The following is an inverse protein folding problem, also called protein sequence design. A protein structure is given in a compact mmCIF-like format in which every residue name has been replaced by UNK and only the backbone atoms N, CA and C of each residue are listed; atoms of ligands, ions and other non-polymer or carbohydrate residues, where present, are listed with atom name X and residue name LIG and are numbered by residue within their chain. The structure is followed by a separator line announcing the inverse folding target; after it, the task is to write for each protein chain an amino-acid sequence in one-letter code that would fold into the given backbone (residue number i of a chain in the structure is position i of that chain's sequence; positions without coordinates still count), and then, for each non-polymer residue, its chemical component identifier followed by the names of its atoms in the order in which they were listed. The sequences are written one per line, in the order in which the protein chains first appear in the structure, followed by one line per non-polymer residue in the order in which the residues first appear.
data_IF_978090752729
#
_entry.id   IF_978090752729
#
_cell.length_a   1.000
_cell.length_b   1.000
_cell.length_c   1.000
_cell.angle_alpha   90.00
_cell.angle_beta   90.00
_cell.angle_gamma   90.00
#
_symmetry.space_group_name_H-M   'P 1'
#
loop_
_entity.id
_entity.type
_entity.pdbx_description
1 polymer ?
#
# COMPACT_ATOMS: atom_id res chain seq x y z
N UNK A 1 -0.27 14.20 -17.02
CA UNK A 1 -0.67 13.36 -18.15
C UNK A 1 -0.21 11.50 -17.66
N UNK A 2 -1.75 11.70 -17.38
CA UNK A 2 -1.48 10.12 -16.64
C UNK A 2 -1.78 9.07 -17.63
N UNK A 3 -1.39 9.02 -18.50
CA UNK A 3 -1.58 8.17 -20.22
C UNK A 3 0.28 7.32 -20.00
N UNK A 4 0.77 8.08 -19.60
CA UNK A 4 2.15 7.52 -20.41
C UNK A 4 2.85 6.38 -18.74
N UNK A 5 1.99 6.66 -17.73
CA UNK A 5 2.27 5.47 -16.07
C UNK A 5 1.35 4.55 -16.78
N UNK A 6 0.14 4.12 -17.65
CA UNK A 6 -0.49 2.90 -17.76
C UNK A 6 0.79 1.76 -18.46
N UNK A 7 0.20 0.40 -17.94
CA UNK A 7 0.59 -0.29 -18.91
C UNK A 7 0.18 -0.70 -20.39
N UNK A 8 0.98 -0.74 -21.51
CA UNK A 8 1.21 -0.72 -22.77
C UNK A 8 0.20 -1.61 -23.07
N UNK A 9 -0.60 -2.45 -22.40
CA UNK A 9 -1.46 -3.43 -22.87
C UNK A 9 -2.62 -2.98 -22.79
N UNK A 10 -2.98 -1.63 -21.74
CA UNK A 10 -4.40 -1.39 -21.60
C UNK A 10 -4.55 -0.32 -22.73
N UNK A 11 -3.73 0.08 -23.11
CA UNK A 11 -4.39 1.04 -24.50
C UNK A 11 -4.89 0.33 -25.66
N UNK A 12 -4.73 -1.19 -25.10
CA UNK A 12 -5.80 -2.11 -26.56
C UNK A 12 -6.96 -2.73 -25.89
N UNK A 13 -7.67 -2.59 -26.98
CA UNK A 13 -8.82 -3.36 -26.37
C UNK A 13 -9.27 -4.82 -26.65
N UNK A 14 -8.59 -5.46 -27.69
CA UNK A 14 -8.63 -6.55 -28.38
C UNK A 14 -7.47 -7.67 -28.53
N UNK A 15 -7.12 -7.90 -27.31
CA UNK A 15 -5.44 -8.25 -27.13
C UNK A 15 -5.58 -9.98 -27.34
N UNK A 16 -5.14 -10.71 -28.14
CA UNK A 16 -5.43 -12.49 -28.21
C UNK A 16 -4.12 -12.82 -27.09
N UNK A 17 -5.19 -13.43 -26.34
CA UNK A 17 -4.54 -14.40 -24.79
C UNK A 17 -2.91 -14.81 -25.10
N UNK A 18 -2.17 -15.45 -26.20
CA UNK A 18 -0.94 -15.49 -26.31
C UNK A 18 -0.32 -14.62 -27.12
N UNK A 19 -0.70 -13.18 -27.47
CA UNK A 19 -0.08 -12.11 -27.51
C UNK A 19 1.15 -11.94 -26.55
N UNK A 20 2.08 -11.09 -27.18
CA UNK A 20 3.54 -11.19 -26.75
C UNK A 20 3.04 -9.58 -24.77
N UNK A 21 2.03 -9.03 -25.45
CA UNK A 21 1.49 -7.85 -24.46
C UNK A 21 0.83 -8.75 -23.52
N UNK A 22 0.46 -9.94 -23.30
CA UNK A 22 -0.34 -10.76 -22.21
C UNK A 22 1.18 -11.56 -21.70
N UNK A 23 2.42 -11.45 -22.13
CA UNK A 23 3.00 -12.15 -21.31
C UNK A 23 3.43 -11.67 -19.84
N UNK A 24 3.65 -12.64 -18.83
CA UNK A 24 3.73 -12.14 -17.57
C UNK A 24 5.44 -11.11 -17.41
N UNK A 25 6.26 -11.34 -18.12
CA UNK A 25 7.63 -10.35 -18.37
C UNK A 25 7.19 -9.18 -19.39
N UNK A 26 6.14 -8.85 -20.00
CA UNK A 26 5.85 -7.51 -21.01
C UNK A 26 4.28 -6.82 -19.87
N UNK A 27 3.84 -7.80 -19.00
CA UNK A 27 2.80 -6.86 -18.49
C UNK A 27 3.16 -5.31 -17.86
N UNK A 28 4.69 -5.44 -16.88
CA UNK A 28 4.90 -4.27 -16.19
C UNK A 28 5.37 -2.91 -17.02
N UNK A 29 5.54 -3.30 -18.38
CA UNK A 29 5.74 -2.26 -19.54
C UNK A 29 5.22 -1.03 -19.79
N UNK A 30 5.68 -0.11 -19.30
CA UNK A 30 4.65 1.23 -19.67
C UNK A 30 4.12 1.88 -20.57
N UNK A 31 3.46 2.69 -21.01
CA UNK A 31 3.39 3.59 -22.50
C UNK A 31 4.43 4.73 -22.74
N UNK A 32 5.01 5.26 -21.38
CA UNK A 32 5.89 5.78 -21.50
C UNK A 32 7.10 5.38 -22.25
N UNK A 33 7.81 4.02 -22.31
CA UNK A 33 8.73 3.18 -22.96
C UNK A 33 8.14 3.21 -24.17
N UNK A 34 7.32 3.65 -25.43
CA UNK A 34 6.70 3.05 -25.98
C UNK A 34 5.98 4.34 -27.17
N UNK A 35 5.72 5.53 -26.37
CA UNK A 35 5.22 6.81 -26.75
C UNK A 35 6.15 8.18 -26.16
N UNK A 36 5.80 9.29 -26.85
CA UNK A 36 6.08 9.91 -26.48
C UNK A 36 5.22 11.35 -26.87
N UNK A 37 5.10 12.19 -26.00
CA UNK A 37 4.75 13.56 -26.84
C UNK A 37 5.16 14.31 -28.13
N UNK A 38 5.09 14.32 -29.30
CA UNK A 38 5.34 15.44 -30.26
C UNK A 38 5.10 16.57 -29.83
N UNK A 39 5.73 17.78 -29.54
CA UNK A 39 5.67 19.23 -29.42
C UNK A 39 5.35 20.19 -31.29
N UNK A 40 6.14 18.94 -31.64
CA UNK A 40 5.72 19.84 -33.17
C UNK A 40 4.73 19.90 -33.54
N UNK A 41 3.86 18.71 -33.48
CA UNK A 41 2.80 17.83 -33.85
C UNK A 41 1.42 17.92 -32.79
N UNK A 42 2.12 18.42 -32.00
CA UNK A 42 1.13 18.54 -30.97
C UNK A 42 0.49 17.41 -30.12
N UNK A 43 1.03 16.35 -30.82
CA UNK A 43 0.30 14.64 -30.41
C UNK A 43 0.73 13.97 -30.21
N UNK A 44 0.76 12.69 -29.25
CA UNK A 44 1.10 11.32 -28.64
C UNK A 44 1.61 10.90 -30.37
N UNK A 45 2.66 10.28 -29.95
CA UNK A 45 3.49 9.30 -31.13
C UNK A 45 4.05 8.03 -30.59
N UNK A 46 4.16 7.19 -31.52
CA UNK A 46 5.22 5.77 -30.98
C UNK A 46 6.71 6.13 -31.45
N UNK A 47 7.08 5.83 -30.58
CA UNK A 47 8.79 6.19 -30.92
C UNK A 47 9.05 5.32 -32.06
N UNK A 48 9.71 5.75 -32.54
CA UNK A 48 10.35 5.01 -34.40
C UNK A 48 11.61 4.57 -33.45
N UNK A 49 11.99 3.14 -33.67
CA UNK A 49 12.90 2.35 -32.99
C UNK A 49 14.31 2.87 -33.71
N UNK A 50 14.03 3.30 -35.35
CA UNK A 50 15.29 4.03 -36.62
C UNK A 50 15.39 5.52 -35.86
N UNK A 51 14.84 6.30 -35.11
CA UNK A 51 15.24 7.50 -34.87
C UNK A 51 15.21 8.26 -33.49
N UNK A 52 14.51 7.45 -32.77
CA UNK A 52 14.08 7.36 -31.51
C UNK A 52 15.23 6.53 -30.58
N UNK A 53 15.77 6.93 -29.37
CA UNK A 53 16.34 5.84 -28.43
C UNK A 53 15.28 4.98 -27.91
N UNK A 54 15.28 3.94 -28.30
CA UNK A 54 13.88 3.26 -27.18
C UNK A 54 14.78 1.68 -27.03
N UNK A 55 13.95 1.65 -25.21
CA UNK A 55 15.09 0.52 -24.69
C UNK A 55 14.56 -1.01 -25.26
N UNK A 56 13.94 -0.90 -25.91
CA UNK A 56 12.73 -2.05 -26.42
C UNK A 56 13.10 -2.30 -28.11
N UNK A 57 14.03 -1.83 -28.88
CA UNK A 57 13.94 -1.78 -30.13
C UNK A 57 12.97 -2.82 -31.05
N UNK A 58 12.99 -4.24 -30.56
CA UNK A 58 12.16 -5.22 -31.07
C UNK A 58 10.59 -5.00 -30.70
N UNK A 59 10.50 -4.52 -29.45
CA UNK A 59 8.94 -4.79 -29.08
C UNK A 59 8.56 -3.48 -29.53
N UNK A 60 9.31 -2.46 -29.84
CA UNK A 60 9.12 -1.21 -30.43
C UNK A 60 8.30 -1.23 -31.93
N UNK A 61 9.23 -2.27 -32.90
CA UNK A 61 9.14 -2.24 -34.06
C UNK A 61 8.05 -3.09 -33.87
N UNK A 62 7.61 -4.12 -33.11
CA UNK A 62 6.35 -5.08 -33.27
C UNK A 62 5.25 -4.36 -32.68
N UNK A 63 5.20 -3.03 -32.10
CA UNK A 63 4.44 -2.00 -32.00
C UNK A 63 3.63 -1.16 -32.63
N UNK A 64 5.03 -0.41 -33.53
CA UNK A 64 4.64 0.33 -34.69
C UNK A 64 3.52 -0.91 -36.15
N UNK A 65 4.26 -1.58 -35.90
CA UNK A 65 3.50 -2.92 -36.95
C UNK A 65 1.76 -3.06 -36.08
N UNK A 66 1.38 -2.79 -35.56
CA UNK A 66 0.07 -3.29 -34.64
C UNK A 66 -0.86 -2.13 -35.29
N UNK A 67 0.10 -0.61 -34.59
CA UNK A 67 -0.72 0.27 -34.86
C UNK A 67 -1.07 0.44 -36.70
N UNK A 68 0.52 0.73 -37.08
CA UNK A 68 0.01 1.05 -38.86
C UNK A 68 -0.51 -0.04 -39.57
N UNK A 69 -0.93 -1.35 -39.38
CA UNK A 69 -1.68 -2.55 -39.51
C UNK A 69 -3.03 -2.53 -39.01
N UNK A 70 -3.03 -1.62 -37.89
CA UNK A 70 -4.49 -1.84 -37.36
C UNK A 70 -4.58 -3.35 -36.89
N UNK A 71 -4.02 -3.97 -36.20
CA UNK A 71 -4.05 -5.86 -36.04
C UNK A 71 -4.93 -5.56 -34.22
N UNK A 72 -4.88 -4.60 -33.97
CA UNK A 72 -5.83 -4.22 -32.31
C UNK A 72 -6.09 -3.24 -32.56
N UNK A 73 -7.34 -3.36 -32.38
CA UNK A 73 -8.33 -2.09 -31.92
C UNK A 73 -7.24 -1.57 -30.43
N UNK A 74 -7.09 0.06 -30.47
CA UNK A 74 -7.29 0.64 -29.40
C UNK A 74 -7.86 1.90 -29.34
N UNK A 75 -8.35 1.64 -27.49
CA UNK A 75 -9.38 2.41 -27.61
C UNK A 75 -9.39 4.01 -28.21
N UNK A 76 -10.82 4.16 -27.94
CA UNK A 76 -11.21 5.35 -28.48
C UNK A 76 -10.21 7.13 -28.53
N UNK A 77 -10.19 6.87 -27.27
CA UNK A 77 -9.95 7.93 -26.40
C UNK A 77 -7.80 8.37 -26.83
N UNK A 78 -7.65 6.74 -26.83
CA UNK A 78 -6.16 6.91 -27.67
C UNK A 78 -5.88 6.79 -29.12
N UNK A 79 -7.03 6.49 -29.70
CA UNK A 79 -7.14 6.91 -31.23
C UNK A 79 -7.27 8.78 -31.31
N UNK A 80 -7.77 9.24 -30.52
CA UNK A 80 -7.87 10.72 -31.01
C UNK A 80 -6.67 11.39 -30.51
N UNK A 81 -6.00 10.81 -29.55
CA UNK A 81 -5.10 11.57 -28.87
C UNK A 81 -3.17 11.28 -29.99
N UNK A 82 -3.56 9.90 -30.62
CA UNK A 82 -2.53 9.68 -31.93
C UNK A 82 -3.42 10.48 -33.03
N UNK A 83 -4.39 10.57 -33.62
CA UNK A 83 -4.63 11.07 -34.70
C UNK A 83 -4.92 12.99 -34.55
N UNK A 84 -5.09 13.37 -33.60
CA UNK A 84 -5.65 14.43 -33.38
C UNK A 84 -4.70 15.65 -32.36
N UNK A 85 -4.35 17.13 -32.85
CA UNK A 85 -3.52 17.99 -31.91
C UNK A 85 -3.98 17.88 -30.90
N UNK A 86 -3.69 18.25 -29.56
CA UNK A 86 -3.65 18.81 -28.37
C UNK A 86 -3.27 20.28 -28.44
N UNK A 87 -4.21 20.79 -28.28
CA UNK A 87 -3.84 22.24 -28.20
C UNK A 87 -3.76 22.58 -26.85
N UNK A 88 -2.78 22.93 -26.15
CA UNK A 88 -2.16 22.64 -24.85
C UNK A 88 -2.40 21.93 -23.83
N UNK A 89 -1.78 21.51 -23.04
CA UNK A 89 -2.34 20.49 -21.78
C UNK A 89 -2.83 21.25 -20.76
N UNK A 90 -4.15 21.80 -21.29
CA UNK A 90 -5.42 22.31 -20.42
C UNK A 90 -5.31 21.87 -18.77
N UNK A 91 -6.22 21.88 -17.92
CA UNK A 91 -6.63 21.55 -16.63
C UNK A 91 -7.04 19.83 -17.52
N UNK A 92 -6.61 19.24 -17.06
CA UNK A 92 -7.03 17.96 -17.34
C UNK A 92 -8.43 17.20 -17.05
N UNK A 93 -9.61 17.11 -17.48
CA UNK A 93 -10.64 16.88 -16.85
C UNK A 93 -10.64 15.32 -16.25
N UNK A 94 -10.41 15.13 -14.69
CA UNK A 94 -9.93 13.65 -14.57
C UNK A 94 -11.58 13.04 -14.55
N UNK A 95 -12.88 13.79 -14.38
CA UNK A 95 -14.48 13.47 -14.21
C UNK A 95 -14.53 12.39 -15.37
N UNK A 96 -14.24 12.33 -16.63
CA UNK A 96 -14.33 10.77 -17.33
C UNK A 96 -13.63 9.75 -16.66
N UNK A 97 -12.56 10.07 -15.91
CA UNK A 97 -11.92 8.65 -15.80
C UNK A 97 -12.73 8.39 -14.06
N UNK A 98 -12.63 9.35 -13.30
CA UNK A 98 -13.15 9.31 -12.08
C UNK A 98 -14.43 8.32 -12.50
N UNK A 99 -15.18 9.50 -13.06
CA UNK A 99 -17.06 8.35 -13.42
C UNK A 99 -16.87 7.35 -14.01
N UNK A 100 -16.03 6.77 -14.83
CA UNK A 100 -15.83 5.38 -15.48
C UNK A 100 -15.37 4.58 -14.31
N UNK A 101 -14.51 4.75 -13.29
CA UNK A 101 -13.97 4.03 -12.39
C UNK A 101 -14.79 3.37 -11.27
N UNK A 102 -16.12 5.36 -10.85
CA UNK A 102 -16.48 5.06 -9.91
C UNK A 102 -17.89 4.13 -10.58
N UNK A 103 -17.87 4.04 -11.33
CA UNK A 103 -18.95 3.36 -12.59
C UNK A 103 -18.71 1.98 -12.09
N UNK A 104 -17.40 0.79 -12.58
CA UNK A 104 -17.01 0.51 -12.29
C UNK A 104 -17.82 -1.02 -11.50
N UNK A 105 -17.67 -2.25 -12.12
CA UNK A 105 -18.50 -2.92 -10.71
C UNK A 105 -17.70 -3.51 -9.85
N UNK A 106 -15.89 -3.08 -10.33
CA UNK A 106 -15.12 -3.22 -9.39
C UNK A 106 -15.57 -2.11 -8.09
N UNK A 107 -16.02 -0.89 -8.26
CA UNK A 107 -15.57 -0.22 -7.22
C UNK A 107 -17.37 -0.15 -6.89
N UNK A 108 -18.30 -0.17 -7.63
CA UNK A 108 -19.61 0.03 -7.08
C UNK A 108 -19.59 -1.14 -6.28
N UNK A 109 -19.20 -2.36 -6.25
CA UNK A 109 -18.84 -3.97 -5.50
C UNK A 109 -18.03 -3.52 -4.64
N UNK A 110 -17.16 -2.44 -4.20
CA UNK A 110 -16.17 -2.45 -3.45
C UNK A 110 -15.84 -2.66 -2.06
N UNK A 111 -15.36 -4.12 -1.83
CA UNK A 111 -15.35 -4.20 -0.56
C UNK A 111 -14.15 -4.22 -0.09
N UNK A 112 -13.68 -3.18 0.79
CA UNK A 112 -12.40 -3.10 1.31
C UNK A 112 -11.83 -4.34 1.78
N UNK A 113 -12.30 -5.37 2.50
CA UNK A 113 -12.42 -6.39 3.06
C UNK A 113 -11.73 -7.31 1.98
N UNK A 114 -12.77 -8.05 0.91
CA UNK A 114 -12.58 -8.60 -0.18
C UNK A 114 -11.64 -8.44 -1.29
N UNK A 115 -11.39 -7.42 -1.03
CA UNK A 115 -10.40 -6.87 -2.08
C UNK A 115 -9.16 -6.78 -1.04
N UNK A 116 -8.38 -6.42 -0.09
CA UNK A 116 -7.29 -7.22 0.62
C UNK A 116 -7.52 -8.62 0.71
N UNK A 117 -8.70 -9.55 1.04
CA UNK A 117 -8.33 -11.00 0.92
C UNK A 117 -7.94 -10.61 -0.45
N UNK A 118 -8.63 -10.86 -1.64
CA UNK A 118 -7.88 -11.28 -2.92
C UNK A 118 -6.35 -10.79 -3.26
N UNK A 119 -6.18 -9.80 -3.10
CA UNK A 119 -4.67 -9.80 -2.39
C UNK A 119 -3.72 -10.34 -2.01
N UNK A 120 -4.37 -10.87 -0.85
CA UNK A 120 -3.43 -11.49 -0.12
C UNK A 120 -3.50 -12.92 -0.74
N UNK A 121 -4.81 -13.38 -0.78
CA UNK A 121 -4.44 -14.96 -1.87
C UNK A 121 -3.49 -14.68 -3.27
N UNK A 122 -3.34 -13.74 -3.63
CA UNK A 122 -2.18 -13.46 -5.24
C UNK A 122 -0.93 -12.59 -4.35
N UNK A 123 -0.62 -12.16 -3.53
CA UNK A 123 0.93 -12.08 -3.75
C UNK A 123 1.40 -13.26 -2.58
N UNK A 124 0.42 -13.77 -1.29
CA UNK A 124 1.32 -14.54 -0.33
C UNK A 124 1.26 -16.43 -1.18
N UNK A 125 1.98 -16.96 -1.07
CA UNK A 125 1.80 -18.37 -1.16
C UNK A 125 1.26 -19.32 -0.53
N UNK A 126 0.51 -18.90 0.66
CA UNK A 126 0.09 -19.85 1.44
C UNK A 126 -1.26 -19.00 1.87
N UNK A 127 -2.34 -19.75 2.12
CA UNK A 127 -3.85 -19.65 2.62
C UNK A 127 -3.91 -18.73 4.08
N UNK A 128 -4.63 -17.89 4.31
CA UNK A 128 -4.54 -17.10 5.91
C UNK A 128 -5.28 -18.04 6.72
N UNK A 129 -5.89 -18.65 6.19
CA UNK A 129 -6.94 -19.17 6.84
C UNK A 129 -6.50 -20.45 8.35
N UNK A 130 -4.92 -20.98 7.83
CA UNK A 130 -4.71 -22.08 8.27
C UNK A 130 -3.25 -21.65 9.20
N UNK A 131 -3.44 -21.46 10.57
CA UNK A 131 -2.54 -20.94 11.83
C UNK A 131 -0.98 -21.74 11.09
N UNK A 132 -0.10 -20.04 11.21
CA UNK A 132 0.83 -20.17 10.35
C UNK A 132 1.88 -21.06 10.85
N UNK A 133 2.69 -22.18 9.86
CA UNK A 133 3.85 -22.78 11.11
C UNK A 133 4.74 -22.01 11.22
N UNK A 134 5.54 -22.02 12.35
CA UNK A 134 6.84 -21.21 12.72
C UNK A 134 7.86 -21.02 11.15
N UNK A 135 8.13 -21.66 10.37
CA UNK A 135 8.60 -21.63 9.58
C UNK A 135 8.14 -21.05 8.14
N UNK A 136 6.39 -20.70 8.39
CA UNK A 136 5.95 -19.92 7.56
C UNK A 136 5.70 -18.40 8.06
N UNK A 137 5.61 -18.27 9.60
CA UNK A 137 6.10 -16.99 10.13
C UNK A 137 7.62 -16.33 9.55
N UNK A 138 8.97 -17.27 9.83
CA UNK A 138 10.54 -17.19 9.80
C UNK A 138 10.16 -16.45 7.99
N UNK A 139 9.47 -17.05 7.04
CA UNK A 139 9.51 -16.59 5.87
C UNK A 139 8.60 -15.18 5.67
N UNK A 140 7.70 -14.69 6.45
CA UNK A 140 6.88 -13.72 6.06
C UNK A 140 8.05 -12.95 6.47
N UNK A 141 8.61 -12.96 7.85
CA UNK A 141 9.55 -11.58 8.71
C UNK A 141 10.45 -11.71 7.34
N UNK A 142 11.03 -12.32 6.85
CA UNK A 142 12.09 -12.05 6.08
C UNK A 142 11.73 -11.40 4.60
N UNK A 143 10.21 -11.36 4.55
CA UNK A 143 10.30 -10.05 3.24
C UNK A 143 10.42 -8.92 3.19
N UNK A 144 10.98 -8.64 1.97
CA UNK A 144 11.80 -6.81 2.13
C UNK A 144 10.17 -5.68 2.15
N UNK A 145 8.96 -5.99 3.03
CA UNK A 145 8.07 -4.88 2.98
C UNK A 145 8.52 -4.74 4.12
N UNK A 146 7.80 -3.06 4.25
CA UNK A 146 8.26 -1.67 4.99
C UNK A 146 7.56 -2.83 6.34
N UNK A 147 7.70 -2.36 7.28
CA UNK A 147 7.77 -2.65 8.57
C UNK A 147 6.22 -2.20 9.13
N UNK A 148 6.10 -0.58 9.06
CA UNK A 148 4.43 -0.68 8.97
C UNK A 148 3.71 -1.34 8.33
N UNK A 149 3.79 -1.82 7.23
CA UNK A 149 2.94 -3.03 5.70
C UNK A 149 2.60 -4.38 7.15
N UNK A 150 3.59 -4.47 7.85
CA UNK A 150 3.52 -6.01 8.65
C UNK A 150 2.79 -5.89 9.83
N UNK A 151 2.20 -5.16 10.29
CA UNK A 151 0.73 -5.46 11.16
C UNK A 151 -0.46 -5.24 10.35
N UNK A 152 -0.55 -4.43 8.99
CA UNK A 152 -1.70 -4.95 8.27
C UNK A 152 -1.81 -6.05 7.59
N UNK A 153 -0.35 -6.71 7.12
CA UNK A 153 -0.38 -8.02 6.68
C UNK A 153 -0.94 -9.11 7.69
N UNK A 154 -0.27 -9.10 8.89
CA UNK A 154 -0.14 -9.73 10.26
C UNK A 154 -2.10 -9.48 10.48
N UNK A 155 -2.50 -8.64 10.77
CA UNK A 155 -3.83 -8.51 10.59
C UNK A 155 -4.78 -8.82 9.67
N UNK A 156 -4.25 -8.92 8.64
CA UNK A 156 -5.57 -9.92 7.64
C UNK A 156 -4.81 -11.29 7.68
N UNK A 157 -4.10 -11.74 8.60
CA UNK A 157 -3.66 -13.22 8.78
C UNK A 157 -4.29 -14.01 9.63
N UNK A 158 -4.37 -13.08 11.05
CA UNK A 158 -4.63 -13.05 12.34
C UNK A 158 -5.82 -12.70 12.68
N UNK A 159 -6.96 -13.10 12.94
CA UNK A 159 -8.16 -12.60 13.04
C UNK A 159 -8.09 -12.39 14.56
N UNK A 160 -7.31 -12.42 15.12
CA UNK A 160 -7.43 -12.38 17.05
C UNK A 160 -6.52 -11.00 17.22
N UNK A 161 -5.71 -10.35 16.59
CA UNK A 161 -5.09 -9.24 17.12
C UNK A 161 -5.46 -7.50 16.15
N UNK A 162 -6.90 -7.11 16.66
CA UNK A 162 -7.06 -5.81 15.94
C UNK A 162 -6.14 -4.60 16.51
N UNK A 163 -6.60 -3.38 16.12
CA UNK A 163 -6.14 -2.41 16.57
C UNK A 163 -6.23 -2.23 18.18
N UNK A 164 -7.54 -2.36 18.74
CA UNK A 164 -7.75 -1.73 20.07
C UNK A 164 -7.00 -3.46 20.67
N UNK A 165 -6.78 -4.61 20.95
CA UNK A 165 -6.04 -5.39 21.48
C UNK A 165 -4.77 -5.73 20.88
N UNK A 166 -4.14 -4.94 19.65
CA UNK A 166 -2.64 -4.86 19.71
C UNK A 166 -2.00 -3.84 20.77
N UNK A 167 -3.07 -2.67 20.92
CA UNK A 167 -2.55 -1.49 21.40
C UNK A 167 -3.07 -1.50 23.32
N UNK A 168 -4.56 -1.27 23.41
CA UNK A 168 -4.81 -1.16 24.78
C UNK A 168 -5.47 -2.54 25.40
N UNK A 169 -6.76 -2.79 24.37
CA UNK A 169 -7.92 -4.13 25.19
C UNK A 169 -6.92 -5.69 25.71
N UNK A 170 -6.20 -5.58 25.56
CA UNK A 170 -5.29 -6.96 25.87
C UNK A 170 -4.79 -7.11 27.39
N UNK A 171 -5.15 -7.25 28.40
CA UNK A 171 -5.00 -7.01 29.70
C UNK A 171 -3.69 -6.75 29.80
N UNK A 172 -2.53 -7.41 29.40
CA UNK A 172 -0.99 -7.85 29.89
C UNK A 172 -0.39 -5.98 28.80
N UNK A 173 -1.14 -5.68 28.21
CA UNK A 173 -0.46 -4.41 27.18
C UNK A 173 -0.95 -3.01 28.00
N UNK A 174 -2.28 -3.30 28.46
CA UNK A 174 -3.14 -2.11 29.26
C UNK A 174 -2.26 -1.44 30.28
N UNK A 175 -1.98 -3.15 31.06
CA UNK A 175 -0.90 -2.96 32.57
C UNK A 175 0.07 -2.10 32.36
N UNK A 176 0.82 -2.25 30.63
CA UNK A 176 1.92 -1.60 30.57
C UNK A 176 1.24 0.66 30.30
N UNK A 177 0.30 0.70 29.98
CA UNK A 177 -0.59 1.66 29.84
C UNK A 177 -0.53 2.50 31.18
N UNK A 178 -1.13 1.24 32.01
CA UNK A 178 -1.71 1.96 33.36
C UNK A 178 -0.63 2.65 34.58
N UNK A 179 0.46 1.60 33.77
CA UNK A 179 1.94 1.72 34.85
C UNK A 179 2.92 2.84 34.31
N UNK A 180 2.66 3.38 33.28
CA UNK A 180 3.66 4.21 32.67
C UNK A 180 3.05 5.50 32.87
N UNK A 181 1.54 5.38 32.81
CA UNK A 181 0.96 6.74 32.62
C UNK A 181 0.61 7.06 33.97
N UNK A 182 0.58 6.08 35.25
CA UNK A 182 0.19 6.20 35.82
C UNK A 182 1.62 6.98 36.78
N UNK A 183 2.85 6.84 36.52
CA UNK A 183 4.12 6.71 36.81
C UNK A 183 4.09 8.73 36.59
N UNK A 184 4.01 9.10 34.81
CA UNK A 184 3.74 10.68 34.53
C UNK A 184 2.93 11.47 35.15
N UNK A 185 1.24 11.17 35.17
CA UNK A 185 -0.08 11.69 35.75
C UNK A 185 -0.81 10.79 36.67
N UNK A 186 0.03 10.52 38.23
CA UNK A 186 -0.46 9.97 39.28
C UNK A 186 -1.92 10.89 39.16
N UNK A 187 -2.49 11.60 39.10
CA UNK A 187 -3.86 12.19 40.02
C UNK A 187 -4.89 11.64 38.43
N UNK A 188 -4.53 11.13 37.32
CA UNK A 188 -5.42 10.83 36.40
C UNK A 188 -5.51 9.21 36.32
N UNK A 189 -6.98 8.71 36.76
CA UNK A 189 -7.06 7.24 36.33
C UNK A 189 -7.29 7.32 34.78
N UNK A 190 -6.81 6.36 34.24
CA UNK A 190 -6.47 5.86 32.76
C UNK A 190 -7.42 4.44 32.72
N UNK A 191 -8.56 4.61 32.12
CA UNK A 191 -9.72 3.68 31.84
C UNK A 191 -8.61 2.91 30.62
N UNK A 192 -9.54 2.12 30.38
CA UNK A 192 -9.04 1.58 28.66
C UNK A 192 -9.46 2.22 27.17
N UNK A 193 -11.02 2.74 28.19
CA UNK A 193 -11.60 3.89 27.00
C UNK A 193 -10.71 5.15 26.60
N UNK A 194 -10.66 5.61 27.49
CA UNK A 194 -9.00 6.76 28.03
C UNK A 194 -8.42 7.13 26.65
N UNK A 195 -7.77 5.80 27.33
CA UNK A 195 -6.64 5.73 26.50
C UNK A 195 -6.48 5.66 24.53
N UNK A 196 -7.70 4.77 24.32
CA UNK A 196 -8.14 4.75 23.31
C UNK A 196 -8.26 6.11 22.77
N UNK A 197 -8.93 6.98 23.31
CA UNK A 197 -9.42 8.50 23.06
C UNK A 197 -8.24 9.36 23.18
N UNK A 198 -6.79 9.49 23.98
CA UNK A 198 -5.91 9.76 23.33
C UNK A 198 -4.96 9.47 22.46
N UNK A 199 -5.17 7.58 22.28
CA UNK A 199 -4.78 7.59 21.05
C UNK A 199 -5.57 7.76 19.60
N UNK A 200 -6.23 7.68 19.37
CA UNK A 200 -7.17 7.77 18.19
C UNK A 200 -8.29 8.54 17.93
N UNK A 201 -8.68 9.57 18.98
CA UNK A 201 -8.92 11.10 18.84
C UNK A 201 -8.16 11.98 19.66
N UNK A 202 -6.38 11.88 19.87
CA UNK A 202 -5.78 12.97 20.44
C UNK A 202 -6.43 13.62 21.61
N UNK A 203 -7.62 12.99 22.23
CA UNK A 203 -7.80 13.31 23.10
C UNK A 203 -7.07 14.38 24.15
N UNK A 204 -7.17 15.64 24.36
CA UNK A 204 -6.22 16.38 25.20
C UNK A 204 -6.65 16.97 27.00
N UNK A 205 -5.77 16.76 27.84
CA UNK A 205 -5.68 16.85 29.01
C UNK A 205 -5.92 17.65 29.54
N UNK A 206 -6.64 18.80 30.18
CA UNK A 206 -6.20 20.15 30.88
C UNK A 206 -5.02 19.89 31.95
N UNK A 207 -3.88 20.66 32.19
CA UNK A 207 -3.41 20.94 33.17
C UNK A 207 -2.20 20.09 33.00
N UNK A 208 -1.98 19.33 31.98
CA UNK A 208 -0.81 18.13 31.40
C UNK A 208 -0.23 18.94 30.01
N UNK A 209 0.68 18.30 29.97
CA UNK A 209 1.97 18.93 28.74
C UNK A 209 1.20 17.71 27.62
N UNK A 210 0.33 17.87 27.10
CA UNK A 210 -0.37 17.28 25.80
C UNK A 210 0.83 16.74 24.95
N UNK A 211 1.99 17.46 24.71
CA UNK A 211 2.92 17.46 23.66
C UNK A 211 3.60 16.06 24.23
N UNK A 212 4.30 16.52 25.31
CA UNK A 212 4.39 14.99 26.13
C UNK A 212 4.50 14.11 26.37
N UNK A 213 2.76 14.27 26.52
CA UNK A 213 2.26 12.83 26.77
C UNK A 213 1.78 11.97 25.45
N UNK A 214 1.38 13.02 24.17
CA UNK A 214 1.35 12.12 22.87
C UNK A 214 3.06 11.20 22.89
N UNK A 215 4.21 12.39 23.24
CA UNK A 215 5.59 11.69 22.98
C UNK A 215 5.68 10.45 23.44
N UNK A 216 5.05 10.64 24.99
CA UNK A 216 5.19 9.42 25.90
C UNK A 216 3.89 8.19 25.09
N UNK A 217 2.90 8.42 25.26
CA UNK A 217 1.97 7.35 24.29
C UNK A 217 2.42 6.66 23.14
N UNK A 218 3.45 7.53 21.85
CA UNK A 218 4.13 7.01 21.00
C UNK A 218 4.86 5.86 21.21
N UNK A 219 6.16 5.75 22.38
CA UNK A 219 6.88 5.65 22.73
C UNK A 219 6.35 4.12 23.46
N UNK A 220 5.05 4.24 24.17
CA UNK A 220 4.22 2.91 25.14
C UNK A 220 3.82 2.32 23.65
N UNK A 221 3.32 2.64 22.85
CA UNK A 221 2.72 2.07 21.34
C UNK A 221 4.11 1.47 21.07
N UNK A 222 4.93 2.25 20.37
CA UNK A 222 6.47 1.55 20.22
C UNK A 222 6.81 0.44 20.24
N UNK A 223 6.72 0.43 21.83
CA UNK A 223 7.24 -0.55 22.73
C UNK A 223 6.45 -1.92 22.68
N UNK A 224 5.68 -1.74 22.87
CA UNK A 224 4.34 -2.47 22.94
C UNK A 224 4.18 -3.28 21.48
N UNK A 225 4.51 -2.41 20.20
CA UNK A 225 4.11 -3.45 19.18
C UNK A 225 5.79 -3.81 19.22
N UNK A 226 6.74 -3.78 19.36
CA UNK A 226 8.40 -4.41 19.30
C UNK A 226 8.43 -5.33 20.39
N UNK A 227 7.68 -5.83 21.62
CA UNK A 227 7.63 -6.67 22.04
C UNK A 227 6.70 -7.61 21.96
N UNK A 228 5.30 -7.55 21.04
CA UNK A 228 4.17 -7.66 20.77
C UNK A 228 5.14 -8.84 19.39
N UNK A 229 5.93 -8.31 18.61
CA UNK A 229 6.46 -9.03 17.60
C UNK A 229 7.42 -9.91 18.14
N UNK A 230 8.09 -9.57 19.45
CA UNK A 230 9.17 -10.49 19.78
C UNK A 230 8.61 -12.07 19.92
N UNK A 231 6.93 -11.51 20.75
CA UNK A 231 6.45 -12.83 20.73
C UNK A 231 6.42 -14.01 19.70
N UNK A 232 5.77 -13.40 18.63
CA UNK A 232 5.39 -13.65 17.67
C UNK A 232 6.27 -14.40 16.65
N UNK A 233 7.55 -13.44 16.59
CA UNK A 233 8.95 -14.01 15.78
C UNK A 233 9.66 -15.09 16.42
N UNK A 234 10.06 -14.75 18.05
CA UNK A 234 10.84 -15.46 18.81
C UNK A 234 10.26 -16.51 19.87
N UNK A 235 8.94 -16.72 19.93
CA UNK A 235 7.46 -17.21 21.38
C UNK A 235 8.86 -16.70 22.49
N UNK A 236 8.89 -15.63 22.99
CA UNK A 236 9.10 -14.56 23.78
C UNK A 236 7.91 -14.46 24.17
N UNK A 237 7.81 -14.82 25.68
CA UNK A 237 6.03 -14.11 26.50
C UNK A 237 6.42 -12.47 26.61
N UNK A 238 5.25 -11.71 26.66
CA UNK A 238 4.77 -10.60 26.53
C UNK A 238 4.66 -10.12 28.29
N UNK A 239 5.85 -9.82 28.56
CA UNK A 239 6.12 -9.62 29.91
C UNK A 239 6.21 -8.10 30.25
N UNK A 240 4.65 -7.39 30.65
CA UNK A 240 4.92 -6.23 31.31
C UNK A 240 5.90 -4.92 31.09
N UNK A 241 5.98 -5.70 33.09
CA UNK A 241 8.00 -5.19 33.43
C UNK A 241 8.54 -4.88 32.91
N UNK A 242 9.50 -5.94 31.71
CA UNK A 242 10.22 -6.17 30.89
C UNK A 242 10.26 -4.78 29.91
N UNK A 243 8.89 -4.66 29.55
CA UNK A 243 8.78 -3.68 28.55
C UNK A 243 9.07 -2.16 29.15
N UNK A 244 8.63 -2.06 30.33
CA UNK A 244 8.52 -0.79 31.42
C UNK A 244 10.29 -1.00 31.41
N UNK A 245 10.56 -1.63 31.98
CA UNK A 245 11.99 -1.90 32.21
C UNK A 245 13.01 -0.79 30.86
N UNK A 246 13.04 -1.82 29.72
CA UNK A 246 13.60 -1.04 28.44
C UNK A 246 12.81 0.01 28.39
N UNK A 247 11.69 0.46 28.43
CA UNK A 247 11.34 1.99 27.92
C UNK A 247 12.68 2.94 28.96
N UNK A 248 12.20 2.52 29.97
CA UNK A 248 13.04 4.00 31.25
C UNK A 248 14.58 3.43 30.97
N UNK A 249 15.42 2.20 31.05
CA UNK A 249 16.58 2.17 31.11
C UNK A 249 17.65 2.72 29.98
N UNK A 250 16.70 3.37 29.22
CA UNK A 250 17.21 3.94 27.58
C UNK A 250 17.79 5.53 27.50
N UNK A 251 17.95 5.89 28.78
CA UNK A 251 18.08 7.74 29.00
C UNK A 251 19.91 7.48 29.01
N UNK A 252 20.46 6.37 29.25
CA UNK A 252 22.00 7.03 29.48
C UNK A 252 23.35 6.18 28.32
N UNK A 253 22.89 6.49 27.20
CA UNK A 253 23.87 6.43 26.02
C UNK A 253 23.69 7.40 25.13
#
# INVERSE_FOLDING_TARGET
MTLIHLPVACIFVDVPLGHWLNKKRCTPLLVSLFFKYDESLQRFRVLDPLVDETPFPGLSRQLVNILTRRTFNTTPIIDDLLAHPIASAGEFDEQPFISSFLSSSSWVDYRPRDFRLQQVYRLLPFSPVVAFSPASWSYFWNLPIAPESRTLWYRLVHDIEDQFHLFVTCPYKFEVWYRVLSRYIPYLDFSEAAILDLLFRFQQFPLVDNLALQTLAVKVMRSIWRFNWLYIKENVPFQPDLVIQKMFHKNNR
#
